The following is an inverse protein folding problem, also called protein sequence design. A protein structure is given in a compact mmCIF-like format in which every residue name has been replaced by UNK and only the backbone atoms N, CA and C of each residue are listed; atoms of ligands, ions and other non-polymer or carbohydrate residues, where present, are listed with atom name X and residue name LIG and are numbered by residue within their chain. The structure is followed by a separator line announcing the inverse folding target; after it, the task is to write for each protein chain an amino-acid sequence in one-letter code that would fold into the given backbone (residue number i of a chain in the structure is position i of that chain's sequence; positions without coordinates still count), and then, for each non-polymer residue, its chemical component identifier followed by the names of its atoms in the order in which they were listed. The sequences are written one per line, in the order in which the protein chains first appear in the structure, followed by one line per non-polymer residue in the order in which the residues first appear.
data_IF_843247414667
#
_entry.id   IF_843247414667
#
_cell.length_a   1.000
_cell.length_b   1.000
_cell.length_c   1.000
_cell.angle_alpha   90.00
_cell.angle_beta   90.00
_cell.angle_gamma   90.00
#
_symmetry.space_group_name_H-M   'P 1'
#
loop_
_entity.id
_entity.type
_entity.pdbx_description
1 polymer ?
#
# COMPACT_ATOMS: atom_id res chain seq x y z
N UNK A 1 14.89 0.04 -13.08
CA UNK A 1 15.12 1.52 -13.42
C UNK A 1 15.70 2.20 -12.15
N UNK A 2 16.69 2.33 -11.59
CA UNK A 2 16.93 2.67 -10.73
C UNK A 2 17.83 4.25 -11.00
N UNK A 3 17.23 5.30 -11.17
CA UNK A 3 17.75 6.71 -11.08
C UNK A 3 18.48 7.83 -10.08
N UNK A 4 18.23 6.54 -8.65
CA UNK A 4 18.74 7.38 -7.43
C UNK A 4 20.07 6.44 -7.04
N UNK A 5 20.17 6.76 -5.89
CA UNK A 5 21.83 5.94 -5.05
C UNK A 5 21.33 4.53 -4.76
N UNK A 6 19.80 4.37 -4.31
CA UNK A 6 19.02 3.10 -4.00
C UNK A 6 17.17 3.31 -4.54
N UNK A 7 16.86 1.90 -4.83
CA UNK A 7 15.30 1.73 -4.90
C UNK A 7 14.90 2.43 -3.70
N UNK A 8 15.22 2.74 -2.52
CA UNK A 8 14.46 3.20 -1.40
C UNK A 8 14.32 4.98 -1.56
N UNK A 9 15.98 5.50 -1.54
CA UNK A 9 16.29 6.84 -2.37
C UNK A 9 15.36 7.14 -3.38
N UNK A 10 15.37 6.75 -4.43
CA UNK A 10 14.79 6.54 -5.89
C UNK A 10 12.78 7.05 -5.46
N UNK A 11 12.56 6.17 -4.73
CA UNK A 11 11.17 5.95 -4.29
C UNK A 11 11.20 7.16 -3.27
N UNK A 12 11.56 7.58 -2.41
CA UNK A 12 11.31 9.21 -1.49
C UNK A 12 11.45 10.13 -2.69
N UNK A 13 12.78 10.30 -3.43
CA UNK A 13 12.74 11.65 -4.81
C UNK A 13 11.53 11.63 -5.29
N UNK A 14 11.10 10.54 -5.87
CA UNK A 14 9.49 10.65 -6.71
C UNK A 14 8.36 11.07 -5.72
N UNK A 15 8.45 10.67 -4.21
CA UNK A 15 7.64 11.27 -3.26
C UNK A 15 7.38 12.49 -3.36
N UNK A 16 8.56 13.21 -3.29
CA UNK A 16 8.84 14.52 -3.33
C UNK A 16 8.91 15.10 -4.65
N UNK A 17 8.89 14.40 -5.59
CA UNK A 17 8.72 15.06 -7.12
C UNK A 17 6.89 15.08 -7.33
N UNK A 18 6.78 14.23 -6.91
CA UNK A 18 4.69 14.18 -6.96
C UNK A 18 4.49 15.05 -6.18
N UNK A 19 4.72 15.53 -5.13
CA UNK A 19 4.29 16.54 -4.18
C UNK A 19 4.44 17.68 -4.83
N UNK A 20 5.47 18.03 -5.44
CA UNK A 20 5.44 19.33 -5.83
C UNK A 20 4.45 19.69 -7.36
N UNK A 21 4.52 18.28 -8.21
CA UNK A 21 3.68 18.46 -8.94
C UNK A 21 2.02 18.28 -8.81
N UNK A 22 1.45 17.60 -7.64
CA UNK A 22 0.56 17.96 -7.24
C UNK A 22 -0.15 19.39 -6.34
N UNK A 23 0.55 20.17 -5.94
CA UNK A 23 0.97 21.33 -5.42
C UNK A 23 0.30 22.67 -6.82
N UNK A 24 1.02 22.25 -7.84
CA UNK A 24 0.66 22.96 -9.27
C UNK A 24 -0.10 22.28 -10.01
N UNK A 25 -0.77 21.16 -9.97
CA UNK A 25 -1.64 20.73 -10.80
C UNK A 25 -2.86 21.24 -10.67
N UNK A 26 -4.03 21.69 -12.18
CA UNK A 26 -4.81 22.18 -12.47
C UNK A 26 -5.17 22.56 -13.62
N UNK A 27 -5.97 23.02 -13.95
CA UNK A 27 -6.71 23.37 -15.49
C UNK A 27 -5.86 23.75 -16.26
N UNK A 28 -4.28 24.03 -15.83
CA UNK A 28 -3.26 24.16 -17.26
C UNK A 28 -2.88 22.95 -17.60
N UNK A 29 -2.90 21.77 -16.76
CA UNK A 29 -2.85 20.03 -17.12
C UNK A 29 -3.46 19.70 -17.99
N UNK A 30 -4.90 20.54 -18.96
CA UNK A 30 -5.48 19.81 -19.98
C UNK A 30 -4.93 21.05 -20.82
N UNK A 31 -5.79 20.50 -21.68
CA UNK A 31 -5.29 21.09 -23.40
C UNK A 31 -6.69 22.16 -23.00
N UNK A 32 -6.08 23.80 -23.60
CA UNK A 32 -7.17 24.85 -23.97
C UNK A 32 -8.46 24.35 -24.96
N UNK A 33 -9.80 24.31 -24.26
CA UNK A 33 -11.05 23.98 -24.51
C UNK A 33 -11.55 22.61 -24.47
N UNK A 34 -10.01 21.75 -23.68
CA UNK A 34 -11.09 20.56 -23.32
C UNK A 34 -11.91 20.32 -21.91
N UNK A 35 -12.27 19.39 -22.14
CA UNK A 35 -13.24 19.31 -20.39
C UNK A 35 -12.63 19.01 -19.63
N UNK A 36 -13.20 20.07 -18.60
CA UNK A 36 -12.83 19.55 -16.83
C UNK A 36 -12.67 18.03 -16.43
N UNK A 37 -13.01 17.33 -17.12
CA UNK A 37 -13.44 15.76 -16.90
C UNK A 37 -12.39 15.00 -17.12
N UNK A 38 -11.69 15.78 -17.82
CA UNK A 38 -10.51 15.14 -18.26
C UNK A 38 -9.21 15.05 -17.09
N UNK A 39 -9.20 16.12 -16.48
CA UNK A 39 -8.09 15.93 -14.64
C UNK A 39 -8.03 14.81 -14.22
N UNK A 40 -8.98 13.83 -14.12
CA UNK A 40 -9.13 13.24 -13.15
C UNK A 40 -8.45 11.81 -14.06
N UNK A 41 -8.50 11.90 -15.46
CA UNK A 41 -7.38 10.95 -16.22
C UNK A 41 -6.28 11.56 -16.48
N UNK A 42 -5.90 12.81 -16.44
CA UNK A 42 -4.42 13.50 -16.37
C UNK A 42 -3.83 13.37 -14.84
N UNK A 43 -4.63 13.49 -13.84
CA UNK A 43 -4.21 13.12 -12.58
C UNK A 43 -3.93 11.54 -12.08
N UNK A 44 -4.64 10.37 -12.52
CA UNK A 44 -4.44 9.27 -12.79
C UNK A 44 -2.90 9.14 -12.47
N UNK A 45 -1.88 9.12 -13.55
CA UNK A 45 -1.07 8.64 -13.89
C UNK A 45 0.32 9.58 -12.54
N UNK A 46 -0.07 11.24 -12.32
CA UNK A 46 0.96 11.80 -11.57
C UNK A 46 0.41 11.62 -9.88
N UNK A 47 -0.77 11.19 -9.75
CA UNK A 47 -0.60 10.42 -8.38
C UNK A 47 -0.31 8.78 -8.31
N UNK A 48 -0.24 8.37 -9.20
CA UNK A 48 0.40 7.07 -9.20
C UNK A 48 1.84 6.65 -9.58
N UNK A 49 2.53 7.55 -9.89
CA UNK A 49 4.36 8.40 -10.55
C UNK A 49 5.11 7.51 -9.96
N UNK A 50 4.85 6.74 -8.31
CA UNK A 50 5.05 6.21 -7.59
C UNK A 50 5.50 4.69 -7.37
N UNK A 51 4.29 4.36 -8.02
CA UNK A 51 3.59 2.92 -8.33
C UNK A 51 5.57 2.20 -8.24
N UNK A 52 5.94 2.60 -9.38
CA UNK A 52 7.24 1.44 -9.80
C UNK A 52 7.95 1.26 -8.98
N UNK A 53 8.55 3.07 -8.44
CA UNK A 53 9.20 2.56 -7.24
C UNK A 53 9.03 2.15 -5.76
N UNK A 54 7.90 2.13 -5.77
CA UNK A 54 7.41 1.39 -4.57
C UNK A 54 7.54 -0.03 -4.96
N UNK A 55 7.62 -0.47 -5.84
CA UNK A 55 7.59 -2.08 -7.13
C UNK A 55 9.57 -2.43 -6.27
N UNK A 56 10.09 -1.36 -6.77
CA UNK A 56 11.55 -1.15 -6.83
C UNK A 56 12.21 -1.54 -5.25
N UNK A 57 11.61 -0.49 -4.35
CA UNK A 57 12.28 -0.54 -3.09
C UNK A 57 11.42 -2.16 -2.48
N UNK A 58 10.10 -2.06 -2.50
CA UNK A 58 9.77 -3.14 -1.59
C UNK A 58 10.57 -4.67 -2.38
N UNK A 59 11.29 -5.03 -3.06
CA UNK A 59 12.40 -6.24 -3.50
C UNK A 59 13.36 -6.30 -2.61
N UNK A 60 13.78 -5.23 -1.69
CA UNK A 60 14.90 -5.19 -1.15
C UNK A 60 14.90 -5.61 0.09
N UNK A 61 13.15 -5.80 0.52
CA UNK A 61 12.69 -6.12 2.11
C UNK A 61 12.79 -7.91 1.62
N UNK A 62 13.15 -8.57 2.40
CA UNK A 62 13.64 -10.29 2.33
C UNK A 62 13.82 -10.23 0.97
N UNK A 63 15.11 -9.56 0.44
CA UNK A 63 15.68 -9.64 -0.91
C UNK A 63 17.21 -10.38 -1.07
N UNK A 64 17.56 -10.88 -1.71
CA UNK A 64 18.83 -11.65 -1.89
C UNK A 64 19.38 -11.16 -3.78
N UNK A 65 20.64 -11.06 -3.04
CA UNK A 65 21.43 -10.57 -4.31
C UNK A 65 21.97 -12.23 -4.99
N UNK A 66 21.83 -12.58 -5.76
CA UNK A 66 21.81 -13.58 -6.70
C UNK A 66 22.12 -13.26 -7.94
N UNK A 67 23.56 -14.36 -8.56
CA UNK A 67 23.89 -14.54 -9.86
C UNK A 67 23.73 -15.75 -10.50
N UNK A 68 23.73 -15.95 -11.82
CA UNK A 68 23.58 -17.26 -12.61
C UNK A 68 25.11 -17.83 -12.59
N UNK A 69 25.57 -17.82 -10.64
CA UNK A 69 27.10 -18.04 -11.09
C UNK A 69 27.52 -19.79 -11.43
N UNK A 70 28.33 -19.53 -12.12
CA UNK A 70 29.55 -21.17 -12.63
C UNK A 70 30.30 -21.45 -11.39
N UNK A 71 30.31 -22.64 -11.13
CA UNK A 71 31.34 -23.09 -9.96
C UNK A 71 32.72 -21.82 -10.40
N UNK A 72 33.59 -21.81 -10.12
CA UNK A 72 35.05 -21.12 -9.93
C UNK A 72 34.89 -19.55 -10.73
N UNK A 73 34.20 -18.83 -10.93
CA UNK A 73 33.71 -17.90 -11.74
C UNK A 73 33.49 -16.51 -11.18
N UNK A 74 33.91 -16.79 -9.29
CA UNK A 74 34.08 -15.54 -8.82
C UNK A 74 33.10 -14.47 -8.46
N UNK A 75 31.60 -14.92 -8.84
CA UNK A 75 30.62 -13.91 -8.34
C UNK A 75 29.64 -14.28 -7.45
N UNK A 76 28.99 -13.36 -6.99
CA UNK A 76 28.10 -13.24 -5.36
C UNK A 76 27.21 -14.52 -6.09
N UNK A 77 27.02 -15.58 -4.86
CA UNK A 77 26.18 -16.63 -5.46
C UNK A 77 24.81 -16.43 -5.06
N UNK A 78 24.64 -16.37 -3.56
CA UNK A 78 23.46 -15.74 -2.67
C UNK A 78 23.66 -15.22 -1.60
N UNK A 79 23.41 -14.17 -1.83
CA UNK A 79 23.96 -13.26 -0.36
C UNK A 79 22.78 -12.02 -0.27
N UNK A 80 21.65 -12.52 0.97
CA UNK A 80 20.76 -11.42 1.48
C UNK A 80 21.09 -10.29 1.50
N UNK A 81 20.07 -9.37 1.59
CA UNK A 81 20.31 -8.29 0.99
C UNK A 81 20.39 -6.92 2.85
N UNK A 82 21.57 -6.66 2.81
CA UNK A 82 22.05 -6.29 4.22
C UNK A 82 20.65 -5.63 5.30
N UNK A 83 21.06 -5.67 6.55
CA UNK A 83 19.69 -5.09 7.12
C UNK A 83 19.32 -3.73 7.39
N UNK A 84 20.58 -2.64 7.40
CA UNK A 84 20.17 -1.42 6.97
C UNK A 84 19.43 -1.20 5.80
N UNK A 85 19.63 -1.71 4.71
CA UNK A 85 19.19 -1.84 3.44
C UNK A 85 17.77 -2.54 3.63
N UNK A 86 17.26 -3.31 4.07
CA UNK A 86 15.59 -3.74 4.24
C UNK A 86 15.15 -2.90 4.95
N UNK A 87 15.65 -2.41 6.40
CA UNK A 87 15.03 -1.23 7.02
C UNK A 87 15.02 0.50 6.12
N UNK A 88 15.62 1.06 5.91
CA UNK A 88 15.66 1.22 4.33
C UNK A 88 14.76 1.71 3.63
N UNK A 89 14.58 0.31 2.80
CA UNK A 89 13.28 0.09 1.66
C UNK A 89 12.33 0.30 2.36
N UNK A 90 12.25 -0.66 3.98
CA UNK A 90 10.97 -1.00 4.79
C UNK A 90 10.37 0.60 4.85
N UNK A 91 11.26 1.49 5.43
CA UNK A 91 11.14 2.62 6.05
C UNK A 91 10.36 4.00 4.55
N UNK A 92 10.95 3.78 3.35
CA UNK A 92 10.72 4.20 2.38
C UNK A 92 9.31 3.75 1.55
N UNK A 93 8.99 2.17 2.17
CA UNK A 93 7.64 1.84 1.54
C UNK A 93 6.60 2.13 2.18
N UNK A 94 7.06 2.36 3.65
CA UNK A 94 5.81 2.78 4.32
C UNK A 94 5.56 4.18 4.50
N UNK A 95 6.74 5.13 3.44
CA UNK A 95 6.13 6.47 3.35
C UNK A 95 4.64 6.84 2.27
N UNK A 96 4.59 5.40 1.45
CA UNK A 96 3.56 5.92 0.59
C UNK A 96 1.84 5.40 1.30
N UNK A 97 2.29 4.93 2.54
CA UNK A 97 0.71 4.70 3.06
C UNK A 97 0.30 6.20 4.19
N UNK A 98 1.35 6.90 3.91
CA UNK A 98 0.86 8.04 4.99
C UNK A 98 -0.11 9.03 4.10
N UNK A 99 -0.96 9.49 5.02
CA UNK A 99 -2.09 10.05 4.91
C UNK A 99 -1.64 11.31 3.39
N UNK A 100 -0.71 12.02 4.20
CA UNK A 100 -0.36 12.93 3.01
C UNK A 100 -0.09 12.70 1.80
N UNK A 101 0.47 11.46 1.61
CA UNK A 101 0.96 11.05 0.41
C UNK A 101 -0.53 10.64 -0.40
N UNK A 102 -1.30 9.98 0.62
CA UNK A 102 -2.67 9.14 -0.15
C UNK A 102 -3.57 10.39 -0.77
N UNK A 103 -3.72 11.35 0.24
CA UNK A 103 -4.93 12.34 -0.21
C UNK A 103 -4.39 13.28 -1.22
N UNK A 104 -5.90 13.72 -1.78
CA UNK A 104 -5.80 14.38 -3.19
C UNK A 104 -6.02 16.26 -2.45
N UNK A 105 -5.09 17.04 -2.88
CA UNK A 105 -5.30 18.46 -2.25
C UNK A 105 -7.52 18.73 -2.23
N UNK A 106 -8.00 19.29 -1.44
CA UNK A 106 -9.62 19.95 -1.52
C UNK A 106 -10.00 20.92 -2.56
N UNK A 107 -8.84 21.37 -3.13
CA UNK A 107 -9.31 22.77 -3.93
C UNK A 107 -9.20 21.54 -5.23
N UNK A 108 -8.28 20.66 -5.61
CA UNK A 108 -8.26 20.12 -6.67
C UNK A 108 -9.41 18.86 -6.80
N UNK A 109 -10.11 18.53 -5.16
CA UNK A 109 -11.06 17.66 -5.70
C UNK A 109 -12.50 18.76 -5.82
N UNK A 110 -12.73 19.91 -5.86
CA UNK A 110 -13.54 21.01 -6.37
C UNK A 110 -13.43 21.26 -7.93
N UNK A 111 -12.17 21.11 -8.83
CA UNK A 111 -12.39 21.28 -9.80
C UNK A 111 -12.51 20.01 -10.86
N UNK A 112 -12.67 19.24 -10.28
CA UNK A 112 -12.69 17.71 -10.92
C UNK A 112 -14.19 17.50 -10.97
N UNK A 113 -15.03 17.64 -12.43
CA UNK A 113 -16.30 17.60 -12.60
C UNK A 113 -16.75 15.66 -12.22
N UNK A 114 -17.54 15.15 -11.87
CA UNK A 114 -18.40 13.69 -12.59
C UNK A 114 -18.15 13.89 -14.42
N UNK A 115 -17.83 12.56 -15.04
CA UNK A 115 -17.82 12.16 -15.96
C UNK A 115 -18.65 12.75 -16.79
N UNK A 116 -18.97 13.43 -18.40
CA UNK A 116 -20.04 13.91 -18.76
C UNK A 116 -20.97 12.18 -19.12
N UNK A 117 -22.01 12.88 -19.34
CA UNK A 117 -23.15 12.44 -19.98
C UNK A 117 -23.05 11.70 -20.99
N UNK A 118 -22.88 10.81 -21.63
CA UNK A 118 -22.59 9.62 -22.89
C UNK A 118 -20.71 9.10 -22.73
N UNK A 119 -20.12 9.59 -21.87
CA UNK A 119 -18.29 9.05 -21.65
C UNK A 119 -19.04 7.86 -20.78
N UNK A 120 -18.30 7.22 -20.15
CA UNK A 120 -18.31 5.78 -19.60
C UNK A 120 -16.81 5.92 -18.63
N UNK A 121 -16.58 5.69 -17.45
CA UNK A 121 -15.73 5.67 -16.93
C UNK A 121 -15.19 4.33 -17.31
N UNK A 122 -13.46 4.74 -17.75
CA UNK A 122 -13.07 3.28 -18.40
C UNK A 122 -12.00 2.59 -17.36
N UNK A 123 -10.96 1.56 -17.81
CA UNK A 123 -10.09 1.03 -16.63
C UNK A 123 -8.86 2.37 -16.58
N UNK A 124 -8.65 3.20 -17.20
CA UNK A 124 -7.25 3.81 -17.11
C UNK A 124 -7.96 5.13 -16.35
N UNK A 125 -9.15 5.41 -15.41
CA UNK A 125 -9.12 5.92 -13.79
C UNK A 125 -9.85 4.97 -13.15
N UNK A 126 -9.61 5.26 -11.59
CA UNK A 126 -10.08 4.67 -10.50
C UNK A 126 -11.18 4.06 -10.20
N UNK A 127 -10.87 3.03 -9.76
CA UNK A 127 -12.68 2.69 -9.23
C UNK A 127 -13.13 3.56 -8.14
N UNK A 128 -14.78 3.67 -8.04
CA UNK A 128 -14.99 4.53 -7.38
C UNK A 128 -16.35 4.09 -6.83
N UNK A 129 -16.44 4.09 -5.80
CA UNK A 129 -17.82 3.63 -4.39
C UNK A 129 -18.82 4.81 -4.59
N UNK A 130 -18.66 5.88 -5.31
CA UNK A 130 -19.41 6.82 -5.60
C UNK A 130 -20.53 7.20 -6.89
N UNK A 131 -19.78 6.13 -7.35
CA UNK A 131 -20.24 6.02 -9.23
C UNK A 131 -19.75 6.77 -10.07
N UNK A 132 -20.28 7.82 -10.34
CA UNK A 132 -19.66 8.68 -11.66
C UNK A 132 -18.86 9.60 -11.31
N UNK A 133 -18.75 10.31 -9.97
CA UNK A 133 -17.86 11.44 -9.17
C UNK A 133 -16.27 10.55 -8.93
N UNK A 134 -15.68 11.24 -9.24
CA UNK A 134 -14.11 10.87 -8.96
C UNK A 134 -14.04 10.77 -7.44
N UNK A 135 -13.66 9.60 -6.39
CA UNK A 135 -13.99 9.31 -5.38
C UNK A 135 -12.22 9.08 -5.25
N UNK A 136 -11.88 10.12 -4.13
CA UNK A 136 -10.10 10.15 -3.54
C UNK A 136 -10.13 9.02 -2.90
N UNK A 137 -10.93 8.65 -2.01
CA UNK A 137 -10.92 7.22 -1.16
C UNK A 137 -10.17 6.22 -1.89
N UNK A 138 -11.05 6.08 -2.58
CA UNK A 138 -11.06 4.59 -3.56
C UNK A 138 -9.79 4.81 -4.17
N UNK A 139 -9.37 6.27 -4.53
CA UNK A 139 -7.89 6.03 -5.49
C UNK A 139 -6.76 5.79 -4.18
N UNK A 140 -7.20 6.15 -3.22
CA UNK A 140 -6.16 5.70 -1.86
C UNK A 140 -6.06 4.80 -1.67
N UNK A 141 -6.94 3.53 -1.68
CA UNK A 141 -7.36 2.63 -1.37
C UNK A 141 -6.71 1.49 -2.26
N UNK A 142 -6.65 2.27 -3.90
CA UNK A 142 -5.91 1.48 -4.92
C UNK A 142 -4.10 1.71 -4.51
N UNK A 143 -3.47 2.56 -4.44
CA UNK A 143 -2.64 3.12 -3.89
C UNK A 143 -2.22 2.23 -2.93
N UNK A 144 -2.68 2.31 -1.48
CA UNK A 144 -2.57 1.62 -0.13
C UNK A 144 -2.42 -0.22 -0.31
N UNK A 145 -3.59 -0.45 -1.41
CA UNK A 145 -3.66 -2.02 -1.69
C UNK A 145 -2.30 -2.64 -2.44
N UNK A 146 -2.19 -1.85 -3.22
CA UNK A 146 -0.64 -1.89 -4.14
C UNK A 146 0.62 -1.77 -3.25
N UNK A 147 0.73 -1.37 -2.60
CA UNK A 147 1.74 -1.41 -1.47
C UNK A 147 1.43 -2.02 -0.57
N UNK A 148 0.56 -2.28 -0.18
CA UNK A 148 0.44 -3.61 1.04
C UNK A 148 0.64 -4.78 0.51
N UNK A 149 -0.23 -4.91 -0.43
CA UNK A 149 -0.10 -6.45 -1.36
C UNK A 149 1.37 -6.89 -1.63
N UNK A 150 2.13 -5.86 -2.15
CA UNK A 150 3.77 -6.24 -2.78
C UNK A 150 4.80 -6.10 -1.17
N UNK A 151 4.25 -5.64 -0.27
CA UNK A 151 4.84 -6.00 0.75
C UNK A 151 4.64 -7.04 1.72
N UNK A 152 3.31 -7.39 1.86
CA UNK A 152 2.71 -8.41 2.26
C UNK A 152 2.66 -9.79 1.37
N UNK A 153 3.56 -10.09 0.81
CA UNK A 153 3.75 -11.15 -0.78
C UNK A 153 4.31 -12.53 0.17
N UNK A 154 3.61 -13.41 0.41
CA UNK A 154 3.94 -14.56 1.28
C UNK A 154 5.09 -14.95 0.76
N UNK A 155 5.64 -14.77 0.06
CA UNK A 155 7.40 -15.40 -0.32
C UNK A 155 8.53 -14.64 0.27
N UNK A 156 7.92 -13.45 0.32
CA UNK A 156 8.83 -12.41 0.62
C UNK A 156 9.07 -12.92 1.89
N UNK A 157 7.51 -12.40 2.74
CA UNK A 157 7.26 -13.10 4.57
C UNK A 157 8.38 -13.92 4.92
N UNK A 158 8.04 -15.08 4.01
CA UNK A 158 8.60 -16.40 4.52
C UNK A 158 10.08 -16.11 4.01
N UNK A 159 10.86 -15.39 3.11
CA UNK A 159 12.30 -14.84 3.00
C UNK A 159 12.74 -14.45 4.10
N UNK A 160 11.91 -12.89 4.56
CA UNK A 160 12.19 -12.67 6.12
C UNK A 160 12.36 -13.46 7.25
N UNK A 161 11.27 -14.19 7.15
CA UNK A 161 11.52 -15.30 8.46
C UNK A 161 13.09 -16.13 8.80
N UNK A 162 13.15 -16.85 7.53
CA UNK A 162 14.18 -17.41 7.00
C UNK A 162 15.65 -16.69 7.43
N UNK A 163 15.76 -15.67 6.70
CA UNK A 163 17.04 -14.54 6.55
C UNK A 163 16.90 -14.32 8.35
N UNK A 164 16.17 -13.57 9.20
CA UNK A 164 16.39 -13.46 10.87
C UNK A 164 16.81 -14.90 11.59
N UNK A 165 16.29 -16.34 11.34
CA UNK A 165 16.34 -16.86 11.50
C UNK A 165 18.01 -17.84 11.41
N UNK A 166 18.48 -17.54 10.50
CA UNK A 166 20.03 -17.36 10.18
C UNK A 166 20.78 -16.58 10.31
N UNK A 167 20.35 -15.33 10.79
CA UNK A 167 21.43 -14.19 11.28
C UNK A 167 20.52 -13.26 12.20
N UNK A 168 20.24 -13.42 13.03
CA UNK A 168 19.07 -12.31 14.11
C UNK A 168 19.53 -10.52 13.82
N UNK A 169 20.68 -10.51 13.23
CA UNK A 169 20.75 -8.93 12.38
C UNK A 169 19.25 -8.63 11.58
N UNK A 170 18.81 -9.50 10.84
CA UNK A 170 18.28 -9.41 9.91
C UNK A 170 16.76 -8.87 10.60
N UNK A 171 16.04 -8.15 9.44
CA UNK A 171 14.70 -7.86 10.20
C UNK A 171 13.74 -9.22 10.62
N UNK A 172 12.96 -8.84 11.70
CA UNK A 172 12.36 -10.38 12.08
C UNK A 172 10.74 -9.86 11.09
N UNK A 173 10.33 -10.84 10.75
CA UNK A 173 8.84 -10.32 10.38
C UNK A 173 7.35 -9.79 11.45
N UNK A 174 8.07 -9.80 13.03
CA UNK A 174 7.23 -9.07 13.94
C UNK A 174 7.87 -7.62 13.83
N UNK A 175 8.87 -7.54 13.78
CA UNK A 175 8.97 -5.72 13.64
C UNK A 175 8.62 -5.43 12.60
N UNK A 176 8.73 -6.45 11.07
CA UNK A 176 7.69 -5.37 9.84
C UNK A 176 6.31 -5.43 10.27
N UNK A 177 5.95 -6.39 10.68
CA UNK A 177 4.21 -5.91 11.32
C UNK A 177 4.20 -4.79 11.73
N UNK A 178 4.95 -4.98 13.05
CA UNK A 178 4.78 -3.76 14.00
C UNK A 178 5.39 -2.56 13.30
N UNK A 179 5.71 -2.25 12.39
CA UNK A 179 6.04 -1.07 11.55
C UNK A 179 4.76 -0.91 10.84
N UNK A 180 4.25 -2.09 10.27
CA UNK A 180 3.46 -1.62 9.28
C UNK A 180 2.11 -1.28 10.11
N UNK A 181 2.07 -1.89 11.20
CA UNK A 181 0.58 -1.71 11.87
C UNK A 181 0.67 0.14 12.41
N UNK A 182 2.77 0.39 13.04
CA UNK A 182 2.21 1.57 13.65
C UNK A 182 1.98 2.45 12.49
N UNK A 183 2.45 2.70 11.18
CA UNK A 183 2.27 3.56 9.97
C UNK A 183 0.77 3.48 9.86
N UNK A 184 -0.03 2.40 9.24
CA UNK A 184 -1.25 2.34 9.27
C UNK A 184 -2.25 3.07 10.24
N UNK A 185 -2.17 2.54 11.54
CA UNK A 185 -3.51 3.05 12.89
C UNK A 185 -2.57 4.43 12.95
N UNK A 186 -1.79 4.78 13.36
CA UNK A 186 -0.77 6.39 13.91
C UNK A 186 -0.73 6.97 12.72
N UNK A 187 -1.41 7.24 11.76
CA UNK A 187 -0.75 8.32 11.08
C UNK A 187 -1.92 9.09 11.24
N UNK A 188 -0.98 10.64 10.77
CA UNK A 188 -1.88 11.85 11.71
C UNK A 188 -2.67 12.08 10.72
N UNK A 189 -3.90 12.80 11.06
CA UNK A 189 -4.91 13.23 10.52
C UNK A 189 -5.57 14.51 11.00
N UNK A 190 -5.45 15.29 9.98
CA UNK A 190 -5.91 17.02 10.08
C UNK A 190 -7.43 17.23 9.99
N UNK A 191 -7.67 16.16 9.06
CA UNK A 191 -9.38 16.57 8.67
C UNK A 191 -10.33 14.96 8.42
N UNK A 192 -11.78 15.28 8.49
CA UNK A 192 -12.36 14.05 8.48
C UNK A 192 -12.25 13.29 7.40
N UNK A 193 -11.76 13.70 5.98
CA UNK A 193 -11.22 13.13 4.49
C UNK A 193 -9.85 12.40 4.76
N UNK A 194 -8.91 12.99 5.71
CA UNK A 194 -7.92 12.53 5.95
C UNK A 194 -8.08 11.45 6.89
N UNK A 195 -8.71 11.29 8.09
CA UNK A 195 -9.46 10.64 8.95
C UNK A 195 -10.08 9.27 7.76
N UNK A 196 -10.87 9.39 6.61
CA UNK A 196 -11.53 8.25 6.06
C UNK A 196 -10.23 7.35 5.16
N UNK A 197 -9.84 8.47 4.82
CA UNK A 197 -8.40 7.74 3.79
C UNK A 197 -7.41 7.07 4.82
N UNK A 198 -7.10 7.50 5.83
CA UNK A 198 -6.53 6.44 7.45
C UNK A 198 -7.67 5.32 7.43
N UNK A 199 -8.53 4.96 7.44
CA UNK A 199 -9.53 4.26 8.03
C UNK A 199 -9.56 3.23 6.82
N UNK A 200 -9.50 3.47 5.38
CA UNK A 200 -9.23 2.82 4.02
C UNK A 200 -7.86 1.69 4.43
N UNK A 201 -6.60 2.31 4.92
CA UNK A 201 -5.15 2.06 4.88
C UNK A 201 -6.08 1.09 6.15
N UNK A 202 -5.91 1.04 7.19
CA UNK A 202 -6.77 0.53 8.37
C UNK A 202 -6.95 -1.01 7.84
N UNK A 203 -8.44 -0.85 7.18
CA UNK A 203 -9.19 -2.04 6.11
C UNK A 203 -8.21 -2.93 6.02
N UNK A 204 -7.56 -2.21 4.78
CA UNK A 204 -6.54 -3.15 3.66
C UNK A 204 -5.98 -4.07 4.91
N UNK A 205 -4.77 -2.91 5.88
CA UNK A 205 -4.07 -3.89 6.14
C UNK A 205 -4.69 -5.11 7.03
N UNK A 206 -5.96 -4.73 8.13
CA UNK A 206 -6.41 -5.88 8.33
C UNK A 206 -6.98 -7.17 7.68
N UNK A 207 -7.42 -7.09 6.41
CA UNK A 207 -7.84 -7.81 5.48
C UNK A 207 -6.64 -8.73 4.97
N UNK A 208 -5.39 -8.33 4.65
CA UNK A 208 -4.31 -9.05 4.37
C UNK A 208 -3.70 -9.83 5.14
N UNK A 209 -3.97 -9.27 6.73
CA UNK A 209 -3.44 -10.40 7.85
C UNK A 209 -4.55 -11.16 7.78
N UNK A 210 -5.80 -11.18 7.72
CA UNK A 210 -6.37 -12.23 8.15
C UNK A 210 -6.69 -12.83 7.03
N UNK A 211 -6.34 -12.69 5.72
CA UNK A 211 -5.36 -13.70 4.21
C UNK A 211 -4.60 -14.51 4.67
N UNK A 212 -3.70 -13.96 4.89
CA UNK A 212 -2.09 -14.94 5.33
C UNK A 212 -2.51 -15.42 6.48
N UNK A 213 -3.44 -15.80 7.48
CA UNK A 213 -3.50 -16.24 8.70
C UNK A 213 -4.58 -17.26 8.29
N UNK A 214 -5.17 -17.37 7.32
CA UNK A 214 -6.15 -18.45 6.67
C UNK A 214 -5.49 -18.90 5.44
N UNK A 215 -4.36 -18.53 4.71
CA UNK A 215 -3.97 -19.51 3.49
C UNK A 215 -3.25 -20.23 4.45
N UNK A 216 -3.68 -21.79 3.40
CA UNK A 216 -2.86 -23.08 3.89
C UNK A 216 -1.89 -23.63 3.04
N UNK A 217 -1.34 -22.89 1.56
CA UNK A 217 -0.31 -22.88 1.21
C UNK A 217 0.61 -22.36 1.20
N UNK A 218 0.78 -21.47 2.06
CA UNK A 218 1.98 -20.53 2.42
C UNK A 218 3.04 -21.20 3.85
N UNK A 219 3.90 -20.25 3.84
CA UNK A 219 4.89 -21.02 5.43
C UNK A 219 3.97 -20.79 6.66
N UNK A 220 3.68 -21.66 7.51
CA UNK A 220 2.93 -22.14 8.51
C UNK A 220 3.25 -21.07 9.89
N UNK A 221 4.76 -20.72 9.61
CA UNK A 221 5.51 -19.69 10.66
C UNK A 221 4.80 -18.08 9.95
N UNK A 222 4.78 -17.83 8.75
CA UNK A 222 3.94 -16.48 8.33
C UNK A 222 2.46 -16.40 8.60
N UNK A 223 1.98 -17.65 8.87
CA UNK A 223 0.33 -17.83 9.00
C UNK A 223 0.51 -17.58 10.53
N UNK A 224 0.48 -18.29 10.97
CA UNK A 224 1.39 -18.24 12.81
C UNK A 224 1.91 -17.01 13.09
N UNK A 225 2.26 -15.87 12.47
CA UNK A 225 3.10 -14.60 12.77
C UNK A 225 1.97 -13.62 13.01
N UNK A 226 1.16 -13.66 11.47
CA UNK A 226 0.11 -13.30 10.84
C UNK A 226 -1.58 -13.09 11.95
N UNK A 227 -1.45 -14.59 12.15
CA UNK A 227 -2.72 -14.52 13.68
C UNK A 227 -2.33 -14.11 14.74
N UNK A 228 -0.72 -13.86 15.53
CA UNK A 228 -0.23 -13.20 16.40
C UNK A 228 -0.82 -11.83 16.19
N UNK A 229 -0.37 -11.28 14.72
CA UNK A 229 -1.11 -10.07 14.68
C UNK A 229 -2.17 -9.58 14.72
N UNK A 230 -2.89 -9.90 14.35
CA UNK A 230 -4.73 -9.93 14.12
C UNK A 230 -4.75 -9.82 15.59
N UNK A 231 -4.59 -10.79 16.59
CA UNK A 231 -4.58 -10.81 17.90
C UNK A 231 -4.23 -9.45 18.52
N UNK A 232 -3.27 -8.78 18.00
CA UNK A 232 -2.97 -7.96 18.75
C UNK A 232 -3.65 -6.55 18.15
N UNK A 233 -3.88 -6.49 16.92
CA UNK A 233 -4.91 -5.58 16.43
C UNK A 233 -6.31 -5.72 17.01
N UNK A 234 -6.73 -6.90 17.60
CA UNK A 234 -7.83 -7.08 18.14
C UNK A 234 -8.26 -5.97 19.22
N UNK A 235 -7.16 -6.09 20.08
CA UNK A 235 -6.93 -5.56 21.66
C UNK A 235 -6.75 -4.08 20.84
N UNK A 236 -6.33 -3.71 20.06
CA UNK A 236 -6.08 -1.95 19.99
C UNK A 236 -7.34 -1.58 19.16
N UNK A 237 -8.62 -2.51 18.45
CA UNK A 237 -9.53 -1.91 17.87
C UNK A 237 -10.39 -2.09 18.89
N UNK A 238 -10.52 -2.79 20.15
CA UNK A 238 -11.11 -3.04 21.41
C UNK A 238 -11.05 -1.42 22.03
N UNK A 239 -9.46 -0.88 22.28
CA UNK A 239 -9.17 0.12 23.05
C UNK A 239 -9.80 1.73 22.40
N UNK A 240 -9.49 1.31 21.04
CA UNK A 240 -9.54 2.36 20.08
C UNK A 240 -11.23 2.67 19.67
N UNK A 241 -11.95 1.52 19.91
CA UNK A 241 -13.66 1.24 20.01
C UNK A 241 -14.16 1.96 21.18
N UNK A 242 -13.28 1.87 22.22
CA UNK A 242 -13.90 2.31 23.68
C UNK A 242 -13.29 3.48 24.20
N UNK A 243 -12.34 4.06 23.25
CA UNK A 243 -11.57 5.51 23.32
C UNK A 243 -12.40 6.38 22.34
N UNK A 244 -13.13 5.86 20.96
CA UNK A 244 -13.53 6.37 20.21
C UNK A 244 -14.77 8.13 20.52
N UNK A 245 -14.30 9.77 19.68
CA UNK A 245 -14.96 10.72 20.32
C UNK A 245 -16.16 10.82 19.48
N UNK A 246 -16.33 10.11 18.19
CA UNK A 246 -17.05 9.83 17.09
C UNK A 246 -17.47 9.02 16.68
N UNK A 247 -19.06 8.73 16.26
CA UNK A 247 -19.89 7.56 15.70
C UNK A 247 -18.60 6.89 14.69
N UNK A 248 -18.15 7.62 13.54
CA UNK A 248 -17.53 7.30 12.81
C UNK A 248 -16.37 6.46 12.99
N UNK A 249 -15.49 6.66 14.05
CA UNK A 249 -14.50 5.44 14.77
C UNK A 249 -15.05 4.57 14.79
N UNK A 250 -15.62 4.93 16.22
CA UNK A 250 -16.74 3.66 16.49
C UNK A 250 -17.53 3.00 15.78
N UNK A 251 -17.84 3.05 14.35
CA UNK A 251 -18.63 2.15 12.99
C UNK A 251 -17.21 1.33 12.68
N UNK A 252 -16.26 2.30 12.40
CA UNK A 252 -15.17 1.49 11.79
C UNK A 252 -14.45 0.69 12.60
N UNK A 253 -14.42 0.65 13.85
CA UNK A 253 -13.43 -0.37 14.71
C UNK A 253 -14.33 -1.37 14.95
N UNK A 254 -15.77 -1.57 15.46
CA UNK A 254 -16.61 -2.31 15.15
C UNK A 254 -16.82 -2.67 13.86
N UNK A 255 -16.54 -2.55 12.85
CA UNK A 255 -16.49 -3.17 11.75
C UNK A 255 -15.43 -3.61 11.35
N UNK A 256 -14.36 -3.38 11.85
CA UNK A 256 -12.89 -4.66 11.73
C UNK A 256 -13.02 -5.56 12.89
N UNK A 257 -13.49 -5.52 14.30
CA UNK A 257 -13.91 -6.29 14.96
C UNK A 257 -14.54 -7.27 14.84
N UNK A 258 -16.00 -7.28 13.96
CA UNK A 258 -16.59 -7.82 13.33
C UNK A 258 -16.09 -8.91 12.54
N UNK A 259 -15.32 -8.82 11.48
CA UNK A 259 -14.55 -8.81 10.52
C UNK A 259 -13.54 -9.94 11.29
N UNK A 260 -12.60 -9.59 11.93
CA UNK A 260 -11.76 -10.68 13.00
C UNK A 260 -12.75 -11.78 13.34
N UNK A 261 -14.02 -11.36 14.05
CA UNK A 261 -15.15 -12.50 14.41
C UNK A 261 -15.40 -13.21 13.92
N UNK A 262 -16.05 -12.76 12.61
CA UNK A 262 -15.89 -14.08 11.80
C UNK A 262 -15.10 -14.65 10.90
N UNK A 263 -13.71 -14.31 11.42
CA UNK A 263 -12.69 -14.96 10.40
C UNK A 263 -12.41 -16.37 11.37
N UNK A 264 -12.30 -15.81 13.19
CA UNK A 264 -12.75 -17.00 14.03
C UNK A 264 -13.32 -17.77 13.99
N UNK A 265 -14.35 -17.45 13.91
CA UNK A 265 -15.32 -18.53 13.68
C UNK A 265 -15.22 -19.40 12.42
N UNK A 266 -14.74 -18.86 11.28
CA UNK A 266 -14.84 -19.59 9.92
C UNK A 266 -13.10 -19.39 9.30
N UNK A 267 -13.12 -19.93 9.44
CA UNK A 267 -10.89 -19.52 9.28
C UNK A 267 -10.45 -19.48 8.10
N UNK A 268 -11.46 -21.04 7.21
CA UNK A 268 -11.57 -21.25 6.52
C UNK A 268 -11.84 -20.78 5.19
N UNK A 269 -12.97 -20.25 5.26
CA UNK A 269 -14.00 -19.11 4.78
C UNK A 269 -13.34 -18.54 4.17
N UNK A 270 -12.46 -17.46 5.08
CA UNK A 270 -12.26 -16.09 4.87
C UNK A 270 -11.42 -16.16 3.41
N UNK A 271 -12.07 -15.31 2.49
CA UNK A 271 -11.91 -14.34 1.22
C UNK A 271 -11.67 -12.74 1.37
N UNK A 272 -10.48 -12.50 0.67
CA UNK A 272 -9.91 -11.04 0.93
C UNK A 272 -11.61 -9.97 -0.32
N UNK A 273 -12.11 -9.20 0.63
CA UNK A 273 -12.83 -8.33 -0.41
C UNK A 273 -12.52 -7.95 -1.69
N UNK A 274 -12.77 -7.89 -2.41
CA UNK A 274 -12.44 -7.68 -3.88
C UNK A 274 -12.28 -5.94 -3.49
N UNK A 275 -11.00 -5.64 -3.38
CA UNK A 275 -10.18 -3.99 -3.90
C UNK A 275 -10.25 -3.69 -4.86
N UNK A 276 -10.35 -2.08 -4.71
CA UNK A 276 -10.00 -1.59 -6.04
C UNK A 276 -8.58 -1.74 -7.11
N UNK A 277 -9.24 -2.16 -8.19
CA UNK A 277 -7.66 -2.41 -8.79
C UNK A 277 -6.65 -1.02 -9.15
N UNK A 278 -5.50 -0.71 -9.66
CA UNK A 278 -4.72 -0.07 -9.88
C UNK A 278 -5.54 0.17 -11.66
N UNK A 279 -5.48 1.67 -11.89
CA UNK A 279 -5.71 1.65 -12.93
C UNK A 279 -4.44 1.37 -13.84
N UNK A 280 -4.53 0.44 -14.85
CA UNK A 280 -3.05 0.19 -15.99
C UNK A 280 -2.17 1.16 -16.47
N UNK A 281 -0.84 0.60 -15.92
CA UNK A 281 0.05 1.44 -16.58
C UNK A 281 0.41 0.66 -18.22
N UNK A 282 0.72 2.18 -18.36
CA UNK A 282 1.52 1.93 -20.08
C UNK A 282 2.99 0.81 -19.52
N UNK A 283 3.28 -0.37 -20.03
CA UNK A 283 4.49 -1.23 -19.69
C UNK A 283 5.41 -0.32 -19.93
N UNK A 284 6.46 -0.42 -18.93
CA UNK A 284 7.60 0.36 -19.09
C UNK A 284 8.59 -0.76 -19.15
N UNK A 285 9.05 -1.16 -20.37
CA UNK A 285 10.23 -2.25 -20.48
C UNK A 285 9.62 -3.34 -21.67
N UNK A 286 8.62 -3.28 -22.52
CA UNK A 286 8.57 -4.30 -23.57
C UNK A 286 9.54 -3.71 -24.74
N UNK A 287 10.67 -3.74 -24.51
CA UNK A 287 11.34 -3.74 -25.29
C UNK A 287 11.83 -5.43 -26.24
N UNK A 288 11.03 -4.97 -27.53
CA UNK A 288 11.37 -6.26 -28.52
C UNK A 288 12.75 -7.27 -28.73
#
# INVERSE_FOLDING_TARGET
WDNGRSPSDELERVLEVRQKALDKFGEENIPEGAPFAELERVLVPLYLSHRYQTEAAVKSIGGVNYSYSMRDDGQVINDPVPPDRQEEALRAVLQTLKTEVLTVPEWLLGIIPPTPMGYERDRELFGAHTGATFDPIAAAESAAEHTISLLLDPQRLARVVQQHALDERQMSLTELFEQLFTRAFFNDRRSAYETEVAQAVEKIVVQHLLELAADRKISRQVAALALLSVDHLEETLQREREAADDEGREAHCRYLLEEIRRFREHPEQYKMPDLPPLPPGSPIGCER
#
